data_IF_326202565651
#
_entry.id   IF_326202565651
#
_cell.length_a   1.000
_cell.length_b   1.000
_cell.length_c   1.000
_cell.angle_alpha   90.00
_cell.angle_beta   90.00
_cell.angle_gamma   90.00
#
_symmetry.space_group_name_H-M   'P 1'
#
loop_
_entity.id
_entity.type
_entity.pdbx_description
1 polymer ?
#
# COMPACT_ATOMS: atom_id res chain seq x y z
N UNK A 1 10.38 -9.30 -25.50
CA UNK A 1 10.01 -10.28 -24.26
C UNK A 1 8.94 -9.75 -23.99
N UNK A 2 9.53 -7.79 -23.06
CA UNK A 2 8.54 -7.17 -22.61
C UNK A 2 7.01 -7.07 -23.25
N UNK A 3 6.78 -7.15 -23.91
CA UNK A 3 5.32 -7.15 -24.80
C UNK A 3 4.35 -8.17 -24.80
N UNK A 4 5.08 -9.90 -24.63
CA UNK A 4 4.69 -11.00 -24.22
C UNK A 4 4.16 -10.74 -22.61
N UNK A 5 4.78 -10.04 -21.56
CA UNK A 5 4.80 -10.20 -20.02
C UNK A 5 3.36 -9.04 -19.86
N UNK A 6 3.67 -8.19 -20.87
CA UNK A 6 2.41 -6.87 -20.63
C UNK A 6 1.07 -7.49 -20.78
N UNK A 7 1.13 -8.14 -22.40
CA UNK A 7 0.14 -8.46 -23.01
C UNK A 7 -0.62 -10.04 -22.13
N UNK A 8 -0.01 -10.22 -21.06
CA UNK A 8 -0.26 -11.55 -20.09
C UNK A 8 -0.64 -11.26 -18.65
N UNK A 9 0.31 -10.09 -18.80
CA UNK A 9 -0.43 -9.28 -17.18
C UNK A 9 -1.88 -8.71 -17.45
N UNK A 10 -2.04 -8.26 -18.85
CA UNK A 10 -3.23 -7.27 -18.93
C UNK A 10 -4.79 -8.56 -19.11
N UNK A 11 -4.54 -9.52 -19.73
CA UNK A 11 -4.93 -10.96 -19.65
C UNK A 11 -5.54 -11.09 -18.07
N UNK A 12 -4.76 -11.20 -17.34
CA UNK A 12 -4.79 -11.58 -15.80
C UNK A 12 -5.75 -10.32 -15.38
N UNK A 13 -5.35 -9.24 -15.47
CA UNK A 13 -6.26 -8.18 -14.73
C UNK A 13 -7.97 -8.06 -15.10
N UNK A 14 -8.05 -8.91 -16.56
CA UNK A 14 -9.42 -8.68 -17.37
C UNK A 14 -9.65 -10.33 -16.50
N UNK A 15 -8.96 -11.16 -16.96
CA UNK A 15 -9.97 -12.35 -16.32
C UNK A 15 -10.61 -12.70 -14.56
N UNK A 16 -9.21 -12.38 -13.87
CA UNK A 16 -9.51 -11.79 -12.55
C UNK A 16 -9.10 -10.75 -11.69
N UNK A 17 -9.47 -9.41 -11.71
CA UNK A 17 -9.14 -8.36 -11.42
C UNK A 17 -8.47 -8.31 -10.12
N UNK A 18 -9.44 -8.95 -9.00
CA UNK A 18 -9.31 -8.72 -7.56
C UNK A 18 -8.16 -9.67 -7.46
N UNK A 19 -7.75 -10.97 -7.97
CA UNK A 19 -6.73 -11.58 -7.52
C UNK A 19 -5.57 -10.91 -7.64
N UNK A 20 -5.51 -10.21 -9.13
CA UNK A 20 -4.13 -10.00 -9.68
C UNK A 20 -3.90 -8.43 -9.36
N UNK A 21 -4.74 -7.93 -8.62
CA UNK A 21 -4.42 -6.50 -7.83
C UNK A 21 -3.76 -6.64 -6.58
N UNK A 22 -4.86 -7.83 -5.72
CA UNK A 22 -3.91 -8.18 -4.35
C UNK A 22 -2.78 -8.78 -4.14
N UNK A 23 -2.62 -9.64 -5.47
CA UNK A 23 -0.97 -10.18 -5.32
C UNK A 23 -0.03 -9.62 -5.76
N UNK A 24 -0.10 -8.15 -6.83
CA UNK A 24 0.06 -7.40 -7.39
C UNK A 24 0.93 -6.07 -6.39
N UNK A 25 0.06 -5.90 -5.43
CA UNK A 25 0.14 -5.41 -4.22
C UNK A 25 1.17 -5.76 -3.04
N UNK A 26 1.28 -7.43 -2.80
CA UNK A 26 1.78 -7.96 -2.35
C UNK A 26 3.42 -7.86 -2.82
N UNK A 27 3.12 -8.09 -4.00
CA UNK A 27 4.71 -8.32 -4.47
C UNK A 27 5.47 -6.51 -4.41
N UNK A 28 4.45 -5.39 -4.24
CA UNK A 28 4.72 -4.55 -4.65
C UNK A 28 5.58 -4.21 -3.39
N UNK A 29 4.85 -4.57 -1.94
CA UNK A 29 5.29 -4.48 -0.87
C UNK A 29 6.23 -4.97 -0.45
N UNK A 30 6.85 -6.19 -0.90
CA UNK A 30 7.97 -7.46 -0.69
C UNK A 30 8.93 -6.48 -1.29
N UNK A 31 9.01 -6.01 -2.86
CA UNK A 31 9.85 -5.36 -3.50
C UNK A 31 10.24 -4.14 -3.01
N UNK A 32 9.63 -3.55 -2.10
CA UNK A 32 9.72 -2.24 -1.72
C UNK A 32 10.45 -2.00 -0.29
N UNK A 33 10.24 -3.06 0.39
CA UNK A 33 10.85 -3.33 1.84
C UNK A 33 12.41 -4.08 1.28
N UNK A 34 13.13 -4.95 0.54
CA UNK A 34 13.67 -5.58 -0.27
C UNK A 34 15.06 -4.62 -0.47
N UNK A 35 14.22 -3.14 -1.23
CA UNK A 35 14.37 -2.03 -2.05
C UNK A 35 14.87 -1.09 -0.38
N UNK A 36 13.99 -1.02 0.34
CA UNK A 36 14.56 0.24 1.69
C UNK A 36 15.82 -0.51 2.46
N UNK A 37 15.72 -2.22 2.43
CA UNK A 37 16.60 -2.97 3.05
C UNK A 37 18.24 -2.67 2.62
N UNK A 38 18.31 -2.54 0.98
CA UNK A 38 19.32 -2.95 0.08
C UNK A 38 19.97 -0.96 0.24
N UNK A 39 19.15 -0.45 -0.39
CA UNK A 39 19.50 1.01 -0.45
C UNK A 39 19.42 2.12 0.13
N UNK A 40 18.42 1.98 1.02
CA UNK A 40 18.10 2.97 2.26
C UNK A 40 18.90 2.45 3.54
N UNK A 41 18.73 1.34 4.13
CA UNK A 41 19.31 0.74 5.18
C UNK A 41 20.33 0.27 5.20
N UNK A 42 21.02 0.08 3.92
CA UNK A 42 22.31 -0.80 3.27
C UNK A 42 22.75 -2.05 4.01
N UNK A 43 21.64 -2.65 4.59
CA UNK A 43 21.82 -3.98 5.26
C UNK A 43 23.24 -4.94 4.19
N UNK A 44 23.76 -5.67 4.92
CA UNK A 44 24.87 -7.17 4.37
C UNK A 44 23.71 -7.80 3.66
N UNK A 45 22.72 -8.82 4.34
CA UNK A 45 22.25 -8.85 4.14
C UNK A 45 20.34 -9.54 4.06
N UNK A 46 19.78 -9.24 3.43
CA UNK A 46 18.36 -8.94 3.26
C UNK A 46 17.58 -9.99 4.26
N UNK A 47 16.79 -9.20 4.98
CA UNK A 47 15.96 -9.75 5.91
C UNK A 47 14.77 -10.31 5.28
N UNK A 48 14.53 -11.67 5.11
CA UNK A 48 13.71 -12.12 3.83
C UNK A 48 12.20 -12.53 5.08
N UNK A 49 12.76 -12.82 6.32
CA UNK A 49 11.49 -13.02 7.53
C UNK A 49 10.49 -11.21 7.54
N UNK A 50 10.82 -10.09 7.41
CA UNK A 50 10.68 -9.06 7.37
C UNK A 50 9.78 -8.87 6.04
N UNK A 51 10.55 -8.82 4.70
CA UNK A 51 10.27 -8.78 3.61
C UNK A 51 9.04 -9.98 3.15
N UNK A 52 8.74 -11.10 3.93
CA UNK A 52 7.74 -11.89 3.80
C UNK A 52 6.33 -11.34 4.77
N UNK A 53 6.87 -10.29 5.56
CA UNK A 53 5.80 -9.59 6.69
C UNK A 53 4.74 -9.10 5.59
N UNK A 54 5.36 -8.05 5.16
CA UNK A 54 5.31 -7.12 4.24
C UNK A 54 4.60 -7.49 3.19
N UNK A 55 4.97 -8.69 2.08
CA UNK A 55 4.27 -9.50 1.55
C UNK A 55 2.52 -9.80 1.85
N UNK A 56 2.87 -10.36 3.19
CA UNK A 56 1.50 -10.81 3.51
C UNK A 56 0.42 -9.51 4.16
N UNK A 57 0.85 -8.15 4.65
CA UNK A 57 0.85 -7.73 4.63
C UNK A 57 -0.15 -6.78 3.72
N UNK A 58 0.40 -7.27 2.43
CA UNK A 58 -0.23 -6.36 1.24
C UNK A 58 -0.97 -7.31 0.39
N UNK A 59 -0.71 -8.48 0.67
CA UNK A 59 -1.95 -9.28 0.17
C UNK A 59 -3.22 -9.65 1.42
N UNK A 60 -3.25 -9.83 2.21
CA UNK A 60 -4.35 -9.99 3.29
C UNK A 60 -4.95 -8.69 3.87
N UNK A 61 -3.78 -7.52 3.82
CA UNK A 61 -4.53 -6.05 4.06
C UNK A 61 -5.22 -5.37 3.22
N UNK A 62 -3.22 -4.63 2.93
CA UNK A 62 -3.43 -3.61 2.18
C UNK A 62 -4.03 -3.67 0.83
N UNK A 63 -3.47 -4.77 -0.17
CA UNK A 63 -3.93 -5.21 -1.54
C UNK A 63 -6.17 -5.50 -1.26
N UNK A 64 -6.50 -5.34 -0.22
CA UNK A 64 -8.12 -5.89 -0.03
C UNK A 64 -8.83 -4.43 0.11
N UNK A 65 -8.01 -3.91 0.87
CA UNK A 65 -8.33 -2.34 1.46
C UNK A 65 -8.28 -1.22 0.16
N UNK A 66 -7.28 -1.42 -0.52
CA UNK A 66 -6.90 -0.25 -1.77
C UNK A 66 -8.37 -0.73 -2.20
N UNK A 67 -8.49 -1.89 -3.30
CA UNK A 67 -8.89 -2.62 -3.91
C UNK A 67 -10.89 -1.43 -3.48
N UNK A 68 -10.87 -1.79 -2.55
CA UNK A 68 -12.42 -1.77 -1.72
C UNK A 68 -12.67 -0.30 -2.15
N UNK A 69 -11.66 0.74 -1.27
CA UNK A 69 -11.60 1.91 -1.53
C UNK A 69 -11.94 2.64 -2.70
N UNK A 70 -10.98 2.14 -4.02
CA UNK A 70 -10.86 2.64 -5.16
C UNK A 70 -12.25 1.99 -6.03
N UNK A 71 -13.18 0.96 -6.02
CA UNK A 71 -14.15 0.48 -6.23
C UNK A 71 -15.42 1.77 -5.29
N UNK A 72 -14.98 1.97 -4.16
CA UNK A 72 -16.42 3.08 -3.83
C UNK A 72 -16.07 4.39 -4.06
N UNK A 73 -14.56 5.24 -4.45
CA UNK A 73 -14.24 6.22 -4.88
C UNK A 73 -14.94 6.53 -6.31
N UNK A 74 -15.20 5.30 -6.97
CA UNK A 74 -15.68 5.62 -8.34
C UNK A 74 -16.90 6.06 -8.22
N UNK A 75 -17.24 4.82 -7.23
CA UNK A 75 -19.32 5.28 -7.27
C UNK A 75 -19.38 6.55 -6.86
N UNK A 76 -18.61 7.04 -5.38
CA UNK A 76 -19.00 8.23 -4.84
C UNK A 76 -18.60 9.27 -6.08
N UNK A 77 -17.65 9.43 -6.53
CA UNK A 77 -17.37 10.15 -7.65
C UNK A 77 -18.00 9.88 -8.91
N UNK A 78 -18.60 11.18 -9.38
CA UNK A 78 -19.88 10.92 -10.57
C UNK A 78 -18.31 10.83 -11.99
N UNK A 79 -18.77 9.87 -12.76
CA UNK A 79 -17.85 9.59 -14.06
C UNK A 79 -17.64 11.20 -15.21
N UNK A 80 -18.44 12.15 -14.87
CA UNK A 80 -18.63 13.38 -16.04
C UNK A 80 -18.36 14.58 -15.09
N UNK A 81 -16.96 15.29 -15.86
CA UNK A 81 -16.40 16.32 -14.85
C UNK A 81 -15.02 16.71 -15.44
N UNK A 82 -14.31 17.54 -15.65
CA UNK A 82 -13.05 17.45 -15.62
C UNK A 82 -12.51 17.72 -14.58
N UNK A 83 -12.90 17.73 -13.59
CA UNK A 83 -12.39 17.70 -12.20
C UNK A 83 -12.00 16.69 -11.14
N UNK A 84 -12.61 15.37 -12.09
CA UNK A 84 -12.57 13.97 -11.32
C UNK A 84 -11.54 13.42 -10.84
N UNK A 85 -10.19 13.45 -11.28
CA UNK A 85 -8.70 13.27 -10.57
C UNK A 85 -8.77 14.21 -9.36
N UNK A 86 -8.90 15.18 -9.43
CA UNK A 86 -8.53 16.34 -8.39
C UNK A 86 -9.43 15.95 -6.67
N UNK A 87 -10.98 15.46 -7.65
CA UNK A 87 -11.73 15.29 -6.37
C UNK A 87 -11.57 13.98 -5.48
N UNK A 88 -11.06 12.63 -6.58
CA UNK A 88 -10.79 11.54 -6.11
C UNK A 88 -9.28 11.68 -5.24
N UNK A 89 -8.44 12.47 -5.83
CA UNK A 89 -7.18 12.35 -5.02
C UNK A 89 -7.70 13.52 -3.43
N UNK A 90 -8.27 14.58 -3.49
CA UNK A 90 -9.03 14.87 -2.40
C UNK A 90 -9.48 14.27 -1.24
N UNK A 91 -10.56 13.13 -1.83
CA UNK A 91 -11.28 12.06 -1.16
C UNK A 91 -10.16 11.48 -0.34
N UNK A 92 -8.96 10.87 -0.97
CA UNK A 92 -7.96 9.91 -0.72
C UNK A 92 -7.45 10.60 0.44
N UNK A 93 -6.65 11.84 0.16
CA UNK A 93 -5.92 12.34 0.97
C UNK A 93 -6.58 12.58 2.32
N UNK A 94 -7.83 13.13 2.19
CA UNK A 94 -8.31 13.82 3.07
C UNK A 94 -9.68 12.79 3.95
N UNK A 95 -9.80 11.85 3.38
CA UNK A 95 -10.32 10.61 4.20
C UNK A 95 -9.65 9.46 4.47
N UNK A 96 -9.41 8.82 3.46
CA UNK A 96 -8.68 7.29 3.40
C UNK A 96 -7.41 7.18 3.97
N UNK A 97 -6.27 8.35 3.80
CA UNK A 97 -4.91 8.18 4.09
C UNK A 97 -4.56 8.48 5.60
N UNK A 98 -5.75 9.38 6.41
CA UNK A 98 -5.41 9.94 7.72
C UNK A 98 -6.14 8.48 8.67
N UNK A 99 -7.21 7.67 7.63
CA UNK A 99 -7.64 6.18 8.94
C UNK A 99 -6.41 4.79 8.31
N UNK A 100 -6.18 5.19 6.94
CA UNK A 100 -5.43 3.79 6.34
C UNK A 100 -4.03 4.00 7.26
N UNK A 101 -3.22 5.15 6.92
CA UNK A 101 -1.92 4.84 7.65
C UNK A 101 -1.65 4.29 8.94
N UNK A 102 -2.32 4.81 9.88
CA UNK A 102 -2.16 4.35 11.32
C UNK A 102 -3.33 2.71 11.63
N UNK A 103 -3.72 2.37 10.61
CA UNK A 103 -3.99 0.84 10.82
C UNK A 103 -3.22 -0.17 10.23
N UNK A 104 -2.52 0.46 8.64
CA UNK A 104 -1.27 0.20 7.98
C UNK A 104 0.02 -0.12 9.17
N UNK A 105 0.09 1.00 10.09
CA UNK A 105 1.03 1.03 10.98
C UNK A 105 0.80 -0.21 12.18
N UNK A 106 -0.10 -0.10 12.84
CA UNK A 106 -0.67 -0.83 13.90
C UNK A 106 -0.66 -2.60 12.96
N UNK A 107 -0.70 -2.88 11.68
CA UNK A 107 -1.13 -4.11 11.49
C UNK A 107 0.76 -4.44 11.15
N UNK A 108 2.04 -3.72 10.89
CA UNK A 108 3.36 -3.89 10.44
C UNK A 108 3.87 -4.14 12.31
N UNK A 109 3.23 -3.39 13.34
CA UNK A 109 3.55 -3.35 14.52
C UNK A 109 2.95 -4.69 15.22
N UNK A 110 1.93 -5.43 14.49
CA UNK A 110 2.01 -6.76 15.14
C UNK A 110 2.63 -7.49 14.78
N UNK A 111 2.81 -7.69 13.51
CA UNK A 111 3.50 -8.73 12.58
C UNK A 111 4.82 -8.70 13.21
N UNK A 112 5.73 -7.32 13.79
CA UNK A 112 6.73 -7.31 14.22
C UNK A 112 6.67 -7.56 15.63
N UNK A 113 5.64 -8.11 16.42
CA UNK A 113 5.92 -8.05 17.44
C UNK A 113 6.14 -7.14 18.88
N UNK A 114 5.72 -5.95 18.03
CA UNK A 114 6.11 -4.69 18.94
C UNK A 114 5.48 -5.03 20.38
N UNK A 115 5.47 -4.14 21.08
CA UNK A 115 5.25 -3.99 22.49
C UNK A 115 3.87 -2.86 22.36
N UNK A 116 2.79 -3.17 23.07
CA UNK A 116 1.55 -1.99 23.00
C UNK A 116 2.41 -0.47 22.75
N UNK A 117 3.45 0.01 24.51
CA UNK A 117 4.19 1.01 24.07
C UNK A 117 4.71 1.20 23.34
N UNK A 118 5.95 0.36 22.55
CA UNK A 118 6.35 0.99 21.74
C UNK A 118 5.80 0.75 20.09
N UNK A 119 4.60 0.51 20.25
CA UNK A 119 3.78 0.35 18.79
C UNK A 119 2.91 2.17 19.24
N UNK A 120 2.32 2.66 19.93
CA UNK A 120 1.98 4.01 20.39
C UNK A 120 3.16 4.95 19.98
N UNK A 121 4.37 5.00 20.71
CA UNK A 121 5.49 5.77 20.48
C UNK A 121 5.23 5.77 19.13
N UNK A 122 5.82 4.69 18.25
CA UNK A 122 6.36 3.81 16.68
C UNK A 122 5.27 5.08 15.91
N UNK A 123 3.86 5.11 15.91
CA UNK A 123 2.80 5.67 15.72
C UNK A 123 2.77 7.08 16.08
N UNK A 124 2.97 7.25 17.15
CA UNK A 124 2.94 8.75 17.30
C UNK A 124 4.40 9.48 16.88
N UNK A 125 5.61 8.66 16.57
CA UNK A 125 6.31 9.11 16.00
C UNK A 125 6.40 9.46 13.92
N UNK A 126 5.84 8.18 13.54
CA UNK A 126 5.76 7.72 12.01
C UNK A 126 4.36 8.13 11.58
N UNK A 127 3.40 8.91 12.57
CA UNK A 127 2.03 9.20 11.51
C UNK A 127 2.68 10.32 10.68
N UNK A 128 2.99 11.17 11.31
CA UNK A 128 3.04 12.38 10.75
C UNK A 128 3.99 12.62 9.84
N UNK A 129 4.93 12.03 9.71
CA UNK A 129 6.28 11.87 9.00
C UNK A 129 5.30 11.09 7.68
N UNK A 130 4.80 9.84 7.93
CA UNK A 130 4.32 9.23 6.85
C UNK A 130 2.94 9.99 6.71
N UNK A 131 2.22 10.69 6.86
CA UNK A 131 1.33 11.79 6.36
C UNK A 131 1.69 12.55 5.22
N UNK A 132 2.73 13.22 5.93
CA UNK A 132 3.14 14.20 5.47
C UNK A 132 3.69 14.15 3.53
N UNK A 133 4.92 13.07 3.87
CA UNK A 133 5.59 12.33 3.03
C UNK A 133 4.16 11.59 1.69
N UNK A 134 3.17 11.03 1.81
CA UNK A 134 2.21 10.88 1.27
C UNK A 134 1.16 11.82 0.89
N UNK A 135 1.53 12.86 1.42
CA UNK A 135 0.82 14.36 0.71
C UNK A 135 1.86 15.07 -0.01
N UNK A 136 2.90 14.78 0.50
CA UNK A 136 4.22 15.91 -0.46
C UNK A 136 4.61 14.86 -2.31
N UNK A 137 4.08 13.58 -2.33
CA UNK A 137 4.37 12.42 -3.63
C UNK A 137 2.88 13.16 -4.10
N UNK A 138 2.09 13.25 -4.03
CA UNK A 138 0.64 13.75 -4.76
C UNK A 138 0.13 14.89 -4.95
#
# INVERSE_FOLDING_TARGET
MAYRVVSWYAKLMQGHPAKTQILTTGVLMLSGDVVCQKLIEKKPTVDVERAARFFVIGVGFVGPTLRTWYLYLEKLVSPKGRMIPLKKMLLDQGSFAPMFIPCFLACVGILQHHTWPEFKEKVKADYVAVLTANYMLW
#
